data_IF_941038188476
#
_entry.id   IF_941038188476
#
_cell.length_a   1.000
_cell.length_b   1.000
_cell.length_c   1.000
_cell.angle_alpha   90.00
_cell.angle_beta   90.00
_cell.angle_gamma   90.00
#
_symmetry.space_group_name_H-M   'P 1'
#
loop_
_entity.id
_entity.type
_entity.pdbx_description
1 polymer ?
#
# COMPACT_ATOMS: atom_id res chain seq x y z
N UNK A 1 53.76 -12.42 37.55
CA UNK A 1 52.96 -11.13 37.52
C UNK A 1 51.49 -11.68 37.36
N UNK A 2 50.60 -11.10 37.45
CA UNK A 2 49.43 -12.22 38.08
C UNK A 2 48.34 -11.71 37.09
N UNK A 3 46.70 -11.73 37.22
CA UNK A 3 45.61 -11.70 36.11
C UNK A 3 45.08 -10.17 36.44
N UNK A 4 45.12 -9.98 38.12
CA UNK A 4 44.63 -8.63 38.32
C UNK A 4 45.81 -7.20 38.10
N UNK A 5 47.12 -7.42 37.45
CA UNK A 5 47.77 -6.81 36.69
C UNK A 5 47.93 -6.79 35.59
N UNK A 6 47.04 -7.41 34.77
CA UNK A 6 46.94 -7.29 33.66
C UNK A 6 45.55 -6.47 33.43
N UNK A 7 44.02 -7.16 34.16
CA UNK A 7 43.29 -6.11 34.24
C UNK A 7 43.12 -4.93 34.52
N UNK A 8 43.94 -4.16 35.69
CA UNK A 8 44.32 -3.39 36.02
C UNK A 8 44.94 -2.54 34.71
N UNK A 9 45.99 -2.54 33.98
CA UNK A 9 46.58 -2.31 32.73
C UNK A 9 45.60 -2.32 31.51
N UNK A 10 44.58 -3.26 31.24
CA UNK A 10 43.35 -3.32 30.70
C UNK A 10 42.73 -1.88 30.72
N UNK A 11 42.18 -1.60 32.18
CA UNK A 11 41.31 -0.50 32.53
C UNK A 11 41.58 0.65 32.24
N UNK A 12 43.16 0.86 32.23
CA UNK A 12 43.82 1.77 32.14
C UNK A 12 43.89 2.35 30.73
N UNK A 13 44.25 1.14 29.75
CA UNK A 13 44.09 1.28 28.33
C UNK A 13 42.45 1.85 27.91
N UNK A 14 41.37 1.18 28.37
CA UNK A 14 40.31 1.50 28.21
C UNK A 14 40.24 2.85 28.74
N UNK A 15 40.64 3.36 29.65
CA UNK A 15 40.38 4.40 30.47
C UNK A 15 40.79 5.90 29.36
N UNK A 16 42.28 5.79 29.14
CA UNK A 16 42.74 6.66 27.80
C UNK A 16 42.44 6.81 27.02
N UNK A 17 41.53 5.74 26.27
CA UNK A 17 40.85 5.93 25.08
C UNK A 17 39.41 6.63 25.27
N UNK A 18 38.70 6.59 25.90
CA UNK A 18 37.30 6.99 26.49
C UNK A 18 37.43 9.01 26.80
N UNK A 19 39.31 8.96 27.65
CA UNK A 19 39.24 10.21 27.96
C UNK A 19 39.86 11.07 26.50
N UNK A 20 40.38 10.13 25.78
CA UNK A 20 41.07 10.80 24.54
C UNK A 20 39.62 11.14 23.22
N UNK A 21 38.63 10.12 23.38
CA UNK A 21 37.34 10.42 22.79
C UNK A 21 36.82 11.28 22.94
N UNK A 22 36.89 11.54 24.59
CA UNK A 22 35.62 12.78 24.94
C UNK A 22 36.45 14.13 24.29
N UNK A 23 37.57 14.28 24.53
CA UNK A 23 38.92 15.72 24.26
C UNK A 23 38.38 15.66 23.21
N UNK A 24 38.40 15.09 22.04
CA UNK A 24 38.29 14.80 21.05
C UNK A 24 36.96 15.28 20.47
N UNK A 25 35.94 14.85 21.14
CA UNK A 25 34.54 15.30 21.00
C UNK A 25 34.14 16.73 21.29
N UNK A 26 34.63 17.18 22.45
CA UNK A 26 34.84 18.40 22.76
C UNK A 26 35.36 19.75 21.86
N UNK A 27 36.89 19.48 21.06
CA UNK A 27 37.75 20.18 19.98
C UNK A 27 36.59 19.93 19.14
N UNK A 28 36.21 19.04 18.62
CA UNK A 28 34.92 19.19 17.12
C UNK A 28 33.85 20.35 17.67
N UNK A 29 32.98 19.61 18.92
CA UNK A 29 31.90 20.78 19.28
C UNK A 29 32.78 22.14 19.11
N UNK A 30 33.76 22.88 19.89
CA UNK A 30 34.09 23.82 20.02
C UNK A 30 34.88 24.65 18.17
N UNK A 31 35.30 23.64 17.75
CA UNK A 31 35.24 23.68 16.22
C UNK A 31 33.87 23.95 15.76
N UNK A 32 33.02 23.45 15.26
CA UNK A 32 31.83 23.87 14.99
C UNK A 32 31.34 24.83 14.96
N UNK A 33 31.62 25.36 16.84
CA UNK A 33 30.77 26.13 17.38
C UNK A 33 31.39 27.72 16.73
N UNK A 34 32.48 27.81 16.44
CA UNK A 34 33.57 28.81 15.36
C UNK A 34 33.52 28.42 13.91
N UNK A 35 32.04 28.26 13.32
CA UNK A 35 31.68 27.94 12.08
C UNK A 35 33.11 27.09 10.99
N UNK A 36 33.62 26.39 11.89
CA UNK A 36 34.89 25.44 10.73
C UNK A 36 34.19 24.21 10.77
N UNK A 37 34.16 23.58 9.05
CA UNK A 37 34.22 22.81 8.44
C UNK A 37 35.23 21.51 8.81
N UNK A 38 34.49 20.64 10.02
CA UNK A 38 35.18 19.42 10.03
C UNK A 38 35.45 18.16 9.60
N UNK A 39 35.41 18.01 8.26
CA UNK A 39 35.34 17.11 7.38
C UNK A 39 34.45 16.55 7.12
N UNK A 40 34.46 15.39 6.56
CA UNK A 40 33.02 14.36 6.03
C UNK A 40 32.94 13.97 4.95
N UNK A 41 31.74 13.77 4.63
CA UNK A 41 31.22 13.97 2.81
C UNK A 41 31.29 15.41 2.58
N UNK A 42 31.45 15.96 1.30
CA UNK A 42 31.78 17.24 1.03
C UNK A 42 29.96 17.35 0.39
N UNK A 43 29.05 18.36 0.68
CA UNK A 43 27.83 18.22 0.29
C UNK A 43 28.02 18.95 -1.04
N UNK A 44 26.83 18.27 -1.81
CA UNK A 44 26.72 19.12 -3.33
C UNK A 44 26.46 20.40 -4.02
N UNK A 45 27.13 20.95 -4.58
CA UNK A 45 27.37 22.28 -4.84
C UNK A 45 28.47 23.42 -4.04
N UNK A 46 29.64 22.51 -3.21
CA UNK A 46 30.70 22.42 -2.65
C UNK A 46 32.31 21.82 -3.11
N UNK A 47 33.04 22.25 -2.84
CA UNK A 47 34.43 21.49 -2.60
C UNK A 47 34.98 21.48 -1.11
N UNK A 48 35.93 20.56 -0.99
CA UNK A 48 37.04 20.88 0.14
C UNK A 48 37.57 21.79 -0.21
N UNK A 49 37.70 22.78 1.35
CA UNK A 49 38.60 23.64 0.99
C UNK A 49 39.44 23.43 2.50
N UNK A 50 40.11 22.73 3.20
CA UNK A 50 40.66 22.99 4.42
C UNK A 50 39.35 22.54 5.36
N UNK A 51 39.45 23.57 6.46
CA UNK A 51 38.28 23.58 7.32
C UNK A 51 37.40 24.53 7.10
N UNK A 52 37.45 24.79 5.67
CA UNK A 52 36.01 25.84 4.87
C UNK A 52 35.64 25.01 3.54
N UNK A 53 34.43 25.17 3.11
CA UNK A 53 34.06 25.03 1.87
C UNK A 53 33.63 26.08 0.68
N UNK A 54 34.54 25.36 -0.24
CA UNK A 54 34.26 26.39 -1.48
C UNK A 54 33.16 26.18 -2.57
N UNK A 55 32.62 27.55 -3.09
CA UNK A 55 31.27 26.95 -3.94
C UNK A 55 31.88 26.26 -5.19
N UNK A 56 31.09 25.08 -5.42
CA UNK A 56 31.33 24.73 -7.15
C UNK A 56 29.53 25.22 -7.84
N UNK A 57 29.96 26.26 -8.50
CA UNK A 57 28.78 26.54 -9.77
C UNK A 57 28.29 25.73 -10.60
N UNK A 58 29.06 25.24 -11.02
CA UNK A 58 28.03 24.25 -11.76
C UNK A 58 26.87 23.40 -10.73
N UNK A 59 27.52 22.50 -9.51
CA UNK A 59 26.92 21.85 -8.79
C UNK A 59 26.02 22.87 -7.58
N UNK A 60 26.12 23.82 -7.42
CA UNK A 60 25.23 24.81 -6.69
C UNK A 60 24.40 25.46 -7.73
N UNK A 61 24.40 25.60 -8.76
CA UNK A 61 23.26 25.91 -10.02
C UNK A 61 21.81 24.52 -9.82
N UNK A 62 22.11 23.39 -9.81
CA UNK A 62 21.53 22.31 -9.40
C UNK A 62 20.74 22.45 -8.18
N UNK A 63 21.29 22.87 -6.72
CA UNK A 63 20.89 23.30 -5.66
C UNK A 63 20.35 23.98 -5.76
N UNK A 64 20.07 25.15 -6.30
CA UNK A 64 19.67 26.59 -6.43
C UNK A 64 18.35 26.38 -7.02
N UNK A 65 18.49 25.41 -7.89
CA UNK A 65 16.93 25.26 -8.79
C UNK A 65 16.02 24.18 -8.28
N UNK A 66 16.81 23.17 -7.52
CA UNK A 66 15.85 22.65 -6.90
C UNK A 66 15.14 23.12 -5.61
N UNK A 67 15.52 24.27 -4.75
CA UNK A 67 15.15 24.99 -3.80
C UNK A 67 13.95 26.54 -4.41
N UNK A 68 14.24 26.71 -5.66
CA UNK A 68 13.44 27.29 -6.40
C UNK A 68 12.13 26.64 -7.23
N UNK A 69 12.63 25.55 -7.31
CA UNK A 69 11.45 23.83 -7.68
C UNK A 69 10.27 23.65 -6.65
N UNK A 70 11.35 23.74 -5.32
CA UNK A 70 10.36 23.06 -4.52
C UNK A 70 9.57 24.47 -3.84
N UNK A 71 10.09 25.85 -3.73
CA UNK A 71 9.23 26.82 -3.02
C UNK A 71 8.28 26.78 -4.53
N UNK A 72 8.16 26.50 -5.70
CA UNK A 72 6.86 26.73 -6.60
C UNK A 72 5.84 25.65 -6.08
N UNK A 73 6.68 24.14 -5.62
CA UNK A 73 5.73 23.23 -6.87
C UNK A 73 5.11 22.75 -5.18
N UNK A 74 5.52 23.32 -3.59
CA UNK A 74 5.49 22.93 -2.07
C UNK A 74 5.29 21.44 -1.76
N UNK A 75 6.01 20.55 -2.70
CA UNK A 75 6.06 19.12 -2.40
C UNK A 75 7.27 18.03 -3.10
N UNK A 76 7.46 17.71 -1.86
CA UNK A 76 8.78 16.72 -2.65
C UNK A 76 8.70 15.57 -2.90
N UNK A 77 7.35 15.21 -3.30
CA UNK A 77 7.01 14.07 -4.38
C UNK A 77 7.24 14.88 -5.70
N UNK A 78 6.96 15.72 -6.04
CA UNK A 78 6.73 16.52 -7.30
C UNK A 78 8.09 16.89 -7.68
N UNK A 79 8.60 17.87 -6.58
CA UNK A 79 9.90 17.92 -6.66
C UNK A 79 11.03 16.95 -7.55
N UNK A 80 10.65 15.43 -6.90
CA UNK A 80 11.39 14.24 -7.40
C UNK A 80 11.24 14.08 -9.09
N UNK A 81 9.47 13.91 -8.80
CA UNK A 81 9.39 14.14 -10.06
C UNK A 81 9.76 15.02 -11.64
N UNK A 82 10.03 15.99 -11.31
CA UNK A 82 10.16 17.25 -11.96
C UNK A 82 12.02 17.37 -12.33
N UNK A 83 13.02 16.83 -10.64
CA UNK A 83 14.70 16.93 -10.87
C UNK A 83 15.05 15.40 -11.99
N UNK A 84 13.82 14.78 -11.82
CA UNK A 84 14.30 13.32 -12.57
C UNK A 84 14.01 13.63 -13.89
N UNK A 85 12.92 14.43 -14.16
CA UNK A 85 12.54 14.48 -15.66
C UNK A 85 13.75 16.02 -16.29
N UNK A 86 14.36 16.54 -15.53
CA UNK A 86 15.40 17.64 -15.70
C UNK A 86 16.47 16.44 -16.23
N UNK A 87 16.60 15.56 -15.52
CA UNK A 87 18.08 14.64 -15.82
C UNK A 87 19.16 14.68 -14.47
N UNK A 88 18.46 16.13 -13.35
CA UNK A 88 19.46 15.86 -12.24
C UNK A 88 19.74 14.54 -11.71
N UNK A 89 20.99 14.46 -11.11
CA UNK A 89 21.58 13.54 -10.68
C UNK A 89 22.73 13.66 -9.39
N UNK A 90 22.70 12.84 -8.41
CA UNK A 90 23.70 12.81 -6.90
C UNK A 90 25.35 12.58 -7.76
N UNK A 91 25.76 13.77 -6.88
CA UNK A 91 27.56 13.95 -7.13
C UNK A 91 28.16 12.08 -7.42
N UNK A 92 28.77 11.86 -8.50
CA UNK A 92 29.34 10.39 -8.56
C UNK A 92 30.66 10.96 -7.90
N UNK A 93 31.01 9.80 -6.81
CA UNK A 93 32.47 9.71 -6.33
C UNK A 93 33.00 8.19 -6.28
N UNK A 94 34.55 8.58 -6.80
CA UNK A 94 35.12 7.46 -6.76
C UNK A 94 35.53 6.99 -5.48
N UNK A 95 35.64 6.18 -4.77
CA UNK A 95 36.24 5.53 -3.52
C UNK A 95 37.61 5.20 -3.72
N UNK A 96 39.07 5.15 -2.48
CA UNK A 96 40.07 4.53 -2.73
C UNK A 96 39.69 2.72 -2.89
N UNK A 97 38.83 2.51 -2.58
CA UNK A 97 38.38 0.87 -2.31
C UNK A 97 37.94 0.74 -4.17
N UNK A 98 38.26 1.16 -4.84
CA UNK A 98 37.75 1.40 -6.40
C UNK A 98 36.02 1.35 -6.40
N UNK A 99 35.26 1.60 -5.32
CA UNK A 99 33.98 1.67 -5.18
C UNK A 99 33.27 2.85 -5.65
N UNK A 100 32.23 2.95 -6.64
CA UNK A 100 31.84 4.45 -7.19
C UNK A 100 30.25 4.63 -6.37
N UNK A 101 29.86 5.54 -6.04
CA UNK A 101 28.77 5.76 -5.08
C UNK A 101 27.83 7.20 -5.79
N UNK A 102 27.01 7.51 -5.85
CA UNK A 102 26.12 8.75 -6.53
C UNK A 102 25.76 8.86 -8.13
N UNK A 103 25.72 9.28 -8.96
CA UNK A 103 25.40 9.36 -10.28
C UNK A 103 24.30 8.64 -10.57
N UNK A 104 23.24 8.61 -9.31
CA UNK A 104 21.67 7.89 -9.96
C UNK A 104 20.97 9.35 -9.63
N UNK A 105 19.65 9.31 -10.39
CA UNK A 105 18.05 10.37 -9.62
C UNK A 105 18.25 10.30 -7.96
N UNK A 106 17.51 11.71 -8.40
CA UNK A 106 17.49 11.86 -6.20
C UNK A 106 16.23 11.17 -6.34
N UNK A 107 16.66 10.39 -4.73
CA UNK A 107 15.22 10.08 -4.40
C UNK A 107 15.14 10.75 -3.36
N UNK A 108 13.26 10.86 -2.59
CA UNK A 108 12.71 11.80 -1.82
C UNK A 108 13.81 12.15 -0.88
N UNK A 109 14.14 11.17 0.11
CA UNK A 109 14.86 11.16 1.15
C UNK A 109 16.33 12.06 1.33
N UNK A 110 16.86 12.16 -0.12
CA UNK A 110 18.61 12.73 -0.72
C UNK A 110 17.70 14.31 -0.83
N UNK A 111 16.40 14.87 -1.32
CA UNK A 111 16.26 15.51 -2.18
C UNK A 111 15.48 16.38 -0.63
N UNK A 112 14.94 15.92 0.47
CA UNK A 112 14.74 16.17 1.89
C UNK A 112 16.05 16.84 2.51
N UNK A 113 17.06 15.36 2.66
CA UNK A 113 18.27 16.04 3.09
C UNK A 113 18.88 17.72 2.59
N UNK A 114 18.80 17.10 1.47
CA UNK A 114 19.50 18.93 0.57
C UNK A 114 18.62 19.95 1.27
N UNK A 115 17.36 19.90 1.20
CA UNK A 115 16.11 20.78 1.26
C UNK A 115 16.56 21.54 3.49
N UNK A 116 16.60 20.35 3.65
CA UNK A 116 16.74 20.60 4.70
C UNK A 116 18.38 20.80 6.16
N UNK A 117 19.06 20.72 4.92
CA UNK A 117 20.69 21.03 5.62
C UNK A 117 20.82 22.12 5.51
N UNK A 118 20.99 23.08 6.60
CA UNK A 118 22.10 23.97 7.27
C UNK A 118 22.69 24.41 6.36
N UNK A 119 23.63 23.65 6.03
CA UNK A 119 24.76 23.90 5.03
C UNK A 119 24.79 25.09 4.06
N UNK A 120 23.68 24.56 3.30
CA UNK A 120 23.51 25.46 2.23
C UNK A 120 23.20 26.76 2.58
N UNK A 121 22.58 27.60 2.90
CA UNK A 121 22.41 28.69 4.07
C UNK A 121 23.94 29.48 4.73
N UNK A 122 25.11 28.75 4.49
CA UNK A 122 26.10 29.01 5.35
C UNK A 122 26.10 28.74 6.43
N UNK A 123 25.58 27.79 7.18
CA UNK A 123 25.17 27.82 8.57
C UNK A 123 25.71 25.84 9.22
N UNK A 124 26.10 26.22 10.05
CA UNK A 124 26.58 24.32 10.46
C UNK A 124 26.10 23.91 11.86
N UNK A 125 25.57 22.76 11.69
CA UNK A 125 24.81 21.86 12.86
C UNK A 125 25.61 20.92 13.52
N UNK A 126 25.45 20.95 14.87
CA UNK A 126 25.95 20.27 15.66
C UNK A 126 25.18 19.66 17.16
N UNK A 127 24.93 18.83 17.72
CA UNK A 127 23.85 18.59 18.26
C UNK A 127 22.42 19.07 18.55
N UNK A 128 21.65 19.49 17.15
CA UNK A 128 20.85 20.21 17.06
C UNK A 128 20.58 22.10 17.43
N UNK A 129 21.70 21.70 17.91
CA UNK A 129 22.11 23.65 17.41
C UNK A 129 22.39 23.74 16.40
N UNK A 130 22.62 25.03 15.70
CA UNK A 130 23.07 25.81 14.47
C UNK A 130 23.57 27.03 14.67
N UNK A 131 25.12 27.02 13.98
CA UNK A 131 25.86 28.19 14.41
C UNK A 131 25.96 28.48 12.79
N UNK A 132 26.41 29.97 12.80
CA UNK A 132 26.77 30.23 11.33
C UNK A 132 28.73 29.68 11.20
N UNK A 133 28.50 29.33 9.94
CA UNK A 133 29.42 28.91 9.24
C UNK A 133 30.99 29.75 8.46
N UNK A 134 31.83 29.49 8.34
CA UNK A 134 32.91 29.80 7.48
C UNK A 134 32.84 30.05 6.19
N UNK A 135 31.65 29.16 5.88
CA UNK A 135 32.04 28.65 4.21
C UNK A 135 30.69 30.00 3.66
N UNK A 136 30.91 30.16 2.30
CA UNK A 136 29.96 31.12 1.67
C UNK A 136 28.58 30.01 1.58
N UNK A 137 27.29 30.74 1.52
CA UNK A 137 25.97 30.18 1.47
C UNK A 137 26.16 30.36 -0.32
N UNK A 138 25.23 28.97 -0.57
CA UNK A 138 24.52 28.66 -1.96
C UNK A 138 23.38 29.52 -1.95
N UNK A 139 22.62 29.21 -0.71
CA UNK A 139 21.08 29.72 -1.02
C UNK A 139 20.86 31.06 0.23
N UNK A 140 20.21 31.97 -0.15
CA UNK A 140 20.34 33.10 0.99
C UNK A 140 19.29 32.53 2.69
N UNK A 141 20.30 33.00 3.36
CA UNK A 141 19.52 32.48 4.83
C UNK A 141 17.90 32.73 4.50
N UNK A 142 17.62 33.86 4.58
CA UNK A 142 16.33 34.19 5.02
C UNK A 142 15.10 32.95 3.48
N UNK A 143 15.74 33.08 2.46
CA UNK A 143 15.08 32.25 1.41
C UNK A 143 15.18 30.81 2.21
N UNK A 144 16.23 30.07 2.94
CA UNK A 144 16.32 28.81 3.37
C UNK A 144 15.15 28.63 4.63
N UNK A 145 15.38 29.79 5.51
CA UNK A 145 14.58 29.98 6.96
C UNK A 145 13.01 29.69 6.49
N UNK A 146 12.61 30.33 4.92
CA UNK A 146 11.17 30.47 4.69
C UNK A 146 10.92 28.63 3.89
N UNK A 147 12.02 28.09 3.50
CA UNK A 147 12.07 26.92 2.86
C UNK A 147 11.61 25.61 4.52
N UNK A 148 12.34 26.19 5.42
CA UNK A 148 11.91 25.14 6.38
C UNK A 148 10.94 25.28 6.80
N UNK A 149 10.44 26.74 6.83
CA UNK A 149 8.85 27.24 7.79
C UNK A 149 7.96 26.23 6.49
N UNK A 150 8.12 26.79 5.16
CA UNK A 150 7.36 25.22 4.53
C UNK A 150 7.67 23.74 4.52
N UNK A 151 8.69 23.35 5.13
CA UNK A 151 8.66 21.95 5.30
C UNK A 151 8.22 21.75 7.27
N UNK A 152 7.97 22.54 7.67
CA UNK A 152 7.59 22.13 9.10
C UNK A 152 6.06 22.04 8.91
N UNK A 153 5.57 23.31 8.43
CA UNK A 153 4.37 23.54 8.49
C UNK A 153 3.49 22.38 7.73
N UNK A 154 3.78 21.50 6.91
CA UNK A 154 3.53 20.67 5.68
C UNK A 154 3.44 19.16 7.09
N UNK A 155 4.61 19.36 7.97
CA UNK A 155 5.11 18.50 8.91
C UNK A 155 4.00 18.76 10.09
N UNK A 156 3.30 19.92 10.33
CA UNK A 156 2.57 20.44 11.31
C UNK A 156 1.04 19.52 10.99
N UNK A 157 1.14 19.22 10.00
CA UNK A 157 -0.36 18.43 9.74
C UNK A 157 -0.27 17.46 10.38
N UNK A 158 -0.75 17.65 11.72
CA UNK A 158 -0.58 16.67 12.90
C UNK A 158 -0.86 15.10 12.08
N UNK A 159 0.44 14.20 12.56
CA UNK A 159 0.30 12.69 12.32
C UNK A 159 -0.52 12.86 13.95
N UNK A 160 -2.30 12.97 13.80
CA UNK A 160 -2.55 12.59 14.76
C UNK A 160 -2.28 11.50 16.04
N UNK A 161 -1.85 11.75 17.15
CA UNK A 161 -1.40 10.76 18.00
C UNK A 161 -2.12 9.65 17.46
N UNK A 162 -1.25 8.22 17.25
CA UNK A 162 -1.65 7.01 16.40
C UNK A 162 -3.13 6.41 17.46
N UNK A 163 -4.24 7.18 17.37
CA UNK A 163 -4.99 5.75 17.84
C UNK A 163 -4.94 4.32 17.05
N UNK A 164 -4.34 3.47 17.86
CA UNK A 164 -4.11 2.29 17.59
C UNK A 164 -5.01 1.92 15.77
N UNK A 165 -4.16 2.27 14.53
CA UNK A 165 -4.42 2.08 13.23
C UNK A 165 -5.27 0.68 13.57
N UNK A 166 -6.24 0.90 12.62
CA UNK A 166 -7.07 -0.28 12.85
C UNK A 166 -6.40 -1.22 12.11
N UNK A 167 -6.02 -2.44 13.07
CA UNK A 167 -4.57 -3.63 12.51
C UNK A 167 -5.62 -4.52 11.59
N UNK A 168 -4.51 -3.83 10.31
CA UNK A 168 -5.22 -5.04 9.04
C UNK A 168 -4.54 -6.05 9.20
N UNK A 169 -5.37 -7.31 10.00
CA UNK A 169 -4.66 -8.27 10.01
C UNK A 169 -3.98 -9.27 9.19
N UNK A 170 -4.14 -8.93 7.87
CA UNK A 170 -3.34 -9.78 6.85
C UNK A 170 -2.55 -8.58 6.39
N UNK A 171 -1.91 -7.73 7.24
CA UNK A 171 -0.85 -6.42 6.49
C UNK A 171 0.72 -7.34 6.59
N UNK A 172 0.93 -7.48 5.37
CA UNK A 172 2.26 -7.99 4.87
C UNK A 172 1.74 -9.70 4.62
N UNK A 173 0.84 -10.27 5.08
CA UNK A 173 0.77 -11.91 4.42
C UNK A 173 0.24 -11.87 3.36
N UNK A 174 -0.15 -11.56 2.30
CA UNK A 174 -0.84 -11.33 1.38
C UNK A 174 -0.04 -11.11 -0.16
N UNK A 175 0.37 -12.20 -0.99
CA UNK A 175 1.01 -11.83 -1.61
C UNK A 175 0.07 -12.01 -3.79
N UNK A 176 0.60 -11.36 -4.58
CA UNK A 176 -0.03 -11.50 -5.81
C UNK A 176 0.47 -12.83 -6.85
N UNK A 177 0.12 -12.55 -7.69
CA UNK A 177 0.86 -13.69 -8.79
C UNK A 177 1.76 -13.72 -9.72
N UNK A 178 2.52 -12.09 -9.36
CA UNK A 178 4.08 -11.53 -9.69
C UNK A 178 4.80 -11.81 -8.21
N UNK A 179 4.53 -11.63 -6.91
CA UNK A 179 5.36 -12.26 -6.06
C UNK A 179 5.00 -10.53 -5.37
N UNK A 180 4.41 -9.69 -5.66
CA UNK A 180 4.34 -8.21 -4.87
C UNK A 180 3.06 -8.28 -3.33
N UNK A 181 3.57 -7.83 -3.02
CA UNK A 181 3.10 -7.61 -1.76
C UNK A 181 2.04 -6.80 -1.59
N UNK A 182 0.42 -7.36 -0.99
CA UNK A 182 -0.63 -6.37 -1.29
C UNK A 182 -0.08 -5.48 0.11
N UNK A 183 -0.29 -4.30 0.06
CA UNK A 183 -0.14 -3.68 1.57
C UNK A 183 -1.98 -2.88 1.65
N UNK A 184 -1.99 -2.64 3.04
CA UNK A 184 -3.08 -2.19 3.07
C UNK A 184 -3.31 -0.57 3.21
N UNK A 185 -4.48 -0.45 2.15
CA UNK A 185 -4.73 1.06 1.91
C UNK A 185 -6.08 1.54 2.43
N UNK A 186 -6.62 2.65 2.23
CA UNK A 186 -8.17 3.27 2.40
C UNK A 186 -8.10 4.13 1.37
N UNK A 187 -9.67 4.47 0.97
CA UNK A 187 -9.69 5.77 0.62
C UNK A 187 -11.22 6.62 1.93
N UNK A 188 -12.00 7.56 1.62
CA UNK A 188 -12.97 7.88 2.54
C UNK A 188 -13.73 8.35 1.25
N UNK A 189 -15.28 8.00 1.03
CA UNK A 189 -16.16 8.25 0.65
C UNK A 189 -17.40 8.66 1.41
N UNK A 190 -18.04 10.06 1.45
CA UNK A 190 -19.18 10.22 1.99
C UNK A 190 -19.04 10.08 4.08
N UNK A 191 -17.85 10.40 4.24
CA UNK A 191 -17.38 10.51 5.60
C UNK A 191 -17.07 8.75 5.72
N UNK A 192 -17.40 8.08 5.47
CA UNK A 192 -17.00 6.12 5.29
C UNK A 192 -15.84 6.14 4.56
N UNK A 193 -14.63 5.23 5.75
CA UNK A 193 -13.64 5.12 5.29
C UNK A 193 -13.65 3.61 4.72
N UNK A 194 -13.32 3.53 3.52
CA UNK A 194 -13.23 2.12 2.77
C UNK A 194 -11.81 1.76 3.08
N UNK A 195 -11.58 0.28 3.06
CA UNK A 195 -10.66 -0.62 3.85
C UNK A 195 -10.45 -1.49 2.24
N UNK A 196 -8.52 -1.46 2.05
CA UNK A 196 -8.50 -2.35 0.58
C UNK A 196 -7.15 -2.60 0.94
N UNK A 197 -6.58 -4.36 0.18
CA UNK A 197 -5.04 -4.40 -0.07
C UNK A 197 -4.69 -4.12 -1.30
N UNK A 198 -3.96 -3.83 -1.64
CA UNK A 198 -3.46 -3.30 -3.00
C UNK A 198 -2.19 -3.29 -3.23
N UNK A 199 -1.73 -4.29 -4.53
CA UNK A 199 -0.33 -4.13 -5.29
C UNK A 199 0.64 -3.06 -4.42
N UNK A 200 1.42 -3.16 -4.29
CA UNK A 200 2.68 -2.72 -3.86
C UNK A 200 3.14 -1.29 -4.69
N UNK A 201 3.42 -2.11 -6.40
CA UNK A 201 3.28 -1.19 -7.23
C UNK A 201 2.67 -0.16 -7.20
N UNK A 202 1.41 -0.16 -7.20
CA UNK A 202 0.08 0.85 -6.98
C UNK A 202 0.20 1.94 -6.55
N UNK A 203 0.97 1.39 -4.98
CA UNK A 203 1.26 3.02 -4.17
C UNK A 203 2.66 3.66 -4.88
N UNK A 204 3.65 3.09 -5.37
CA UNK A 204 4.51 3.91 -5.84
C UNK A 204 4.56 4.27 -7.37
N UNK A 205 3.63 3.82 -8.37
CA UNK A 205 3.66 4.40 -9.40
C UNK A 205 1.90 5.01 -10.09
N UNK A 206 1.20 4.71 -9.18
CA UNK A 206 -0.05 4.97 -9.47
C UNK A 206 -1.10 3.65 -10.02
N UNK A 207 -2.33 4.07 -9.93
CA UNK A 207 -3.27 2.61 -10.73
C UNK A 207 -3.26 2.65 -12.29
N UNK A 208 -2.65 4.43 -12.79
CA UNK A 208 -3.20 4.03 -14.41
C UNK A 208 -1.71 3.56 -15.20
N UNK A 209 -0.56 3.06 -14.28
CA UNK A 209 0.51 2.57 -15.09
C UNK A 209 0.68 0.69 -14.51
N UNK A 210 -0.52 0.53 -13.88
CA UNK A 210 -0.24 -1.07 -13.33
C UNK A 210 -1.71 -1.80 -13.46
N UNK A 211 -2.17 -1.76 -15.15
CA UNK A 211 -3.75 -1.87 -14.99
C UNK A 211 -4.33 -3.39 -14.17
N UNK A 212 -2.92 -4.56 -14.42
CA UNK A 212 -2.91 -5.97 -13.49
C UNK A 212 -2.65 -6.06 -11.95
N UNK A 213 -2.85 -4.79 -11.78
CA UNK A 213 -2.24 -4.98 -10.25
C UNK A 213 -3.75 -5.12 -9.39
N UNK A 214 -3.68 -5.75 -8.44
CA UNK A 214 -4.90 -5.94 -7.72
C UNK A 214 -5.07 -5.06 -6.54
N UNK A 215 -6.67 -4.90 -6.52
CA UNK A 215 -7.01 -4.18 -5.59
C UNK A 215 -8.42 -4.86 -4.75
N UNK A 216 -8.22 -5.03 -3.50
CA UNK A 216 -9.45 -6.08 -2.65
C UNK A 216 -9.26 -5.34 -1.49
N UNK A 217 -11.36 -5.22 -1.36
CA UNK A 217 -11.92 -5.32 -0.07
C UNK A 217 -11.51 -5.73 0.60
N UNK A 218 -11.21 -5.42 1.67
CA UNK A 218 -10.15 -5.32 3.24
C UNK A 218 -11.36 -6.83 3.99
N UNK A 219 -12.52 -6.24 3.61
CA UNK A 219 -13.54 -6.52 4.85
C UNK A 219 -14.19 -8.23 4.06
N UNK A 220 -14.17 -8.25 2.72
CA UNK A 220 -14.45 -9.20 1.40
C UNK A 220 -12.74 -10.17 1.58
N UNK A 221 -11.86 -10.19 1.71
CA UNK A 221 -10.82 -10.80 1.74
C UNK A 221 -10.62 -11.47 3.40
N UNK A 222 -11.08 -10.66 4.06
CA UNK A 222 -10.92 -10.74 5.89
C UNK A 222 -12.04 -12.21 6.53
N UNK A 223 -13.14 -11.46 5.66
CA UNK A 223 -14.48 -12.30 5.48
C UNK A 223 -13.97 -14.15 5.03
N UNK A 224 -13.75 -14.09 3.72
CA UNK A 224 -13.26 -15.20 2.64
C UNK A 224 -12.02 -16.56 3.35
N UNK A 225 -11.23 -15.48 3.90
CA UNK A 225 -10.02 -16.49 4.59
C UNK A 225 -10.24 -16.65 5.78
N UNK A 226 -11.00 -16.18 6.72
CA UNK A 226 -11.54 -16.10 7.99
C UNK A 226 -12.43 -17.71 7.85
N UNK A 227 -13.09 -17.76 6.95
CA UNK A 227 -14.21 -18.87 6.24
C UNK A 227 -13.30 -20.19 5.74
N UNK A 228 -12.73 -20.09 5.09
CA UNK A 228 -11.79 -20.95 4.51
C UNK A 228 -10.83 -21.66 5.45
N UNK A 229 -10.13 -21.01 6.33
CA UNK A 229 -9.44 -21.21 7.73
C UNK A 229 -10.35 -22.43 8.41
N UNK A 230 -11.56 -21.72 8.76
CA UNK A 230 -12.72 -22.75 9.77
C UNK A 230 -13.33 -23.34 8.79
N UNK A 231 -13.00 -23.80 7.51
CA UNK A 231 -13.60 -24.95 7.07
C UNK A 231 -12.72 -25.92 7.10
N UNK A 232 -11.37 -25.83 6.74
CA UNK A 232 -10.35 -26.77 6.72
C UNK A 232 -10.19 -27.21 8.05
N UNK A 233 -9.88 -26.37 9.27
CA UNK A 233 -9.38 -26.68 10.70
C UNK A 233 -11.12 -27.42 11.03
N UNK A 234 -12.37 -27.00 10.34
CA UNK A 234 -13.39 -27.97 11.27
C UNK A 234 -14.11 -29.08 10.36
N UNK A 235 -12.84 -29.82 9.88
CA UNK A 235 -13.25 -30.86 9.35
C UNK A 235 -13.51 -32.19 10.19
N UNK A 236 -14.00 -33.25 10.41
CA UNK A 236 -14.00 -34.20 11.37
C UNK A 236 -12.99 -34.81 11.71
N UNK A 237 -11.94 -34.76 10.35
CA UNK A 237 -10.77 -35.42 10.76
C UNK A 237 -9.63 -34.41 10.97
N UNK A 238 -9.97 -32.99 10.69
CA UNK A 238 -8.70 -32.04 11.20
C UNK A 238 -7.78 -32.15 12.31
N UNK A 239 -8.38 -32.27 13.64
CA UNK A 239 -7.13 -32.70 14.55
C UNK A 239 -6.39 -34.12 14.42
N UNK A 240 -6.57 -35.22 13.43
CA UNK A 240 -5.94 -36.30 13.20
C UNK A 240 -4.97 -35.71 12.07
N UNK A 241 -5.64 -35.05 11.33
CA UNK A 241 -4.82 -34.15 9.85
C UNK A 241 -3.60 -33.49 10.20
N UNK A 242 -3.84 -32.40 11.15
CA UNK A 242 -3.20 -31.65 11.43
C UNK A 242 -1.96 -31.56 12.38
N UNK A 243 -2.20 -32.90 13.15
CA UNK A 243 -1.53 -33.57 14.33
C UNK A 243 -0.55 -34.23 14.03
N UNK A 244 0.82 -34.93 14.33
CA UNK A 244 1.85 -35.93 14.07
C UNK A 244 1.98 -36.30 15.28
N UNK A 245 1.78 -38.14 15.67
CA UNK A 245 2.53 -38.99 16.92
C UNK A 245 1.60 -38.37 18.05
N UNK A 246 0.49 -38.14 17.68
CA UNK A 246 -0.54 -37.78 19.47
C UNK A 246 -1.26 -39.10 19.38
N UNK A 247 -1.41 -39.70 20.57
CA UNK A 247 -1.91 -40.89 20.80
C UNK A 247 -3.40 -40.81 20.71
N UNK A 248 -4.25 -41.75 20.64
CA UNK A 248 -5.50 -41.55 19.85
C UNK A 248 -6.31 -41.41 20.95
N UNK A 249 -6.42 -41.16 22.41
CA UNK A 249 -6.77 -40.72 23.33
C UNK A 249 -7.07 -38.89 23.51
N UNK A 250 -5.56 -38.66 22.90
CA UNK A 250 -5.67 -37.13 22.94
C UNK A 250 -6.24 -36.50 21.69
N UNK A 251 -6.33 -37.14 20.72
CA UNK A 251 -6.96 -35.97 19.67
C UNK A 251 -8.48 -35.94 19.70
N UNK A 252 -9.11 -36.37 20.84
CA UNK A 252 -10.00 -35.77 21.44
C UNK A 252 -10.36 -34.85 22.18
N UNK A 253 -9.48 -34.95 22.41
CA UNK A 253 -8.93 -33.22 23.69
C UNK A 253 -8.38 -32.02 22.63
N UNK A 254 -7.74 -32.63 21.66
CA UNK A 254 -6.84 -31.36 20.27
C UNK A 254 -8.41 -31.42 19.54
N UNK A 255 -9.20 -31.90 19.20
CA UNK A 255 -10.56 -31.86 18.28
C UNK A 255 -11.29 -30.87 19.42
N UNK A 256 -11.31 -30.88 20.66
CA UNK A 256 -12.21 -29.76 21.40
C UNK A 256 -11.63 -28.74 21.46
N UNK A 257 -10.19 -28.31 21.75
CA UNK A 257 -9.67 -27.45 21.39
C UNK A 257 -9.98 -26.44 20.10
N UNK A 258 -9.69 -27.45 19.12
CA UNK A 258 -9.93 -27.16 18.10
C UNK A 258 -11.04 -25.88 17.75
N UNK A 259 -11.97 -27.35 17.86
CA UNK A 259 -13.11 -26.20 17.84
C UNK A 259 -13.62 -25.05 18.38
N UNK A 260 -12.65 -25.02 19.70
CA UNK A 260 -12.88 -23.81 20.87
C UNK A 260 -12.17 -22.63 20.16
N UNK A 261 -11.43 -22.92 19.55
CA UNK A 261 -10.33 -22.04 18.79
C UNK A 261 -10.93 -21.71 17.67
N UNK A 262 -11.56 -21.72 16.60
CA UNK A 262 -12.37 -21.53 15.88
C UNK A 262 -13.72 -21.19 16.02
N UNK A 263 -14.07 -20.97 16.94
CA UNK A 263 -14.95 -20.74 17.65
C UNK A 263 -15.21 -18.96 18.09
N UNK A 264 -13.85 -19.12 18.92
CA UNK A 264 -13.36 -18.03 19.68
C UNK A 264 -12.22 -16.98 19.31
N UNK A 265 -11.48 -17.19 17.89
CA UNK A 265 -10.89 -16.45 17.61
C UNK A 265 -10.19 -16.21 15.93
N UNK A 266 -10.39 -15.27 15.74
CA UNK A 266 -10.61 -14.46 14.52
C UNK A 266 -9.23 -15.71 13.80
N UNK A 267 -9.56 -16.12 12.79
CA UNK A 267 -8.98 -17.14 11.98
C UNK A 267 -7.40 -16.34 11.05
N UNK A 268 -7.57 -15.04 10.95
CA UNK A 268 -6.62 -14.57 10.38
C UNK A 268 -5.22 -14.63 10.87
N UNK A 269 -5.29 -14.64 12.32
CA UNK A 269 -4.05 -14.49 13.55
C UNK A 269 -3.20 -15.40 13.08
N UNK A 270 -3.81 -16.92 12.83
CA UNK A 270 -3.38 -18.43 11.99
C UNK A 270 -2.81 -17.69 10.96
N UNK A 271 -3.44 -17.21 10.10
CA UNK A 271 -2.26 -17.26 8.39
C UNK A 271 -0.76 -16.73 8.70
N UNK A 272 0.04 -17.54 7.78
CA UNK A 272 1.54 -16.79 8.06
C UNK A 272 1.43 -16.28 6.22
N UNK A 273 1.08 -16.76 5.67
CA UNK A 273 0.95 -16.36 4.30
C UNK A 273 -0.05 -17.14 3.30
N UNK A 274 -0.28 -16.12 2.26
CA UNK A 274 -1.96 -16.25 1.47
C UNK A 274 -1.04 -15.71 0.32
N UNK A 275 -0.96 -16.72 -1.27
CA UNK A 275 -0.83 -16.28 -2.15
C UNK A 275 -2.40 -16.25 -3.20
N UNK A 276 -2.57 -15.32 -3.69
CA UNK A 276 -3.40 -15.10 -4.42
C UNK A 276 -2.73 -15.15 -5.97
N UNK A 277 -3.95 -15.95 -7.03
CA UNK A 277 -3.48 -16.08 -8.23
C UNK A 277 -4.94 -15.76 -8.53
N UNK A 278 -5.37 -15.61 -10.47
CA UNK A 278 -6.72 -15.92 -10.96
C UNK A 278 -7.08 -17.19 -10.83
N UNK A 279 -8.03 -17.57 -10.21
CA UNK A 279 -8.69 -18.78 -10.12
C UNK A 279 -8.25 -20.00 -8.93
N UNK A 280 -7.77 -19.06 -8.27
CA UNK A 280 -7.11 -19.73 -7.40
C UNK A 280 -6.41 -19.08 -5.86
N UNK A 281 -6.50 -19.80 -4.61
CA UNK A 281 -6.11 -19.07 -3.47
C UNK A 281 -5.54 -20.12 -2.35
N UNK A 282 -4.09 -19.79 -2.59
CA UNK A 282 -3.14 -20.60 -1.47
C UNK A 282 -3.02 -19.69 -0.13
N UNK A 283 -3.21 -20.96 1.00
CA UNK A 283 -3.11 -20.47 2.81
C UNK A 283 -2.12 -21.11 3.61
N UNK A 284 -1.54 -20.58 3.88
CA UNK A 284 -0.10 -21.15 4.60
C UNK A 284 -0.80 -21.05 5.99
N UNK A 285 -0.67 -21.46 7.15
CA UNK A 285 -1.64 -21.52 8.82
C UNK A 285 0.42 -21.56 8.97
N UNK A 286 0.94 -20.96 10.23
CA UNK A 286 1.58 -20.70 11.10
C UNK A 286 1.25 -21.60 12.31
N UNK A 287 2.55 -22.61 12.21
CA UNK A 287 2.78 -24.13 12.70
C UNK A 287 2.92 -23.62 14.44
N UNK A 288 3.16 -22.43 14.81
CA UNK A 288 3.95 -22.23 16.02
C UNK A 288 2.44 -21.48 16.89
N UNK A 289 2.08 -21.02 16.14
CA UNK A 289 0.52 -20.14 16.64
C UNK A 289 -0.12 -21.47 16.84
N UNK A 290 -0.53 -22.44 15.47
CA UNK A 290 -1.29 -23.76 15.79
C UNK A 290 -0.66 -24.30 17.07
N UNK A 291 0.45 -24.75 17.20
CA UNK A 291 0.88 -25.54 18.21
C UNK A 291 0.52 -24.66 19.45
N UNK A 292 0.78 -23.28 19.81
CA UNK A 292 -0.01 -23.15 21.00
C UNK A 292 -1.73 -22.64 21.25
N UNK A 293 -1.71 -22.85 19.99
CA UNK A 293 -3.61 -22.88 20.52
C UNK A 293 -3.97 -24.65 20.64
N UNK A 294 -3.53 -25.92 20.29
CA UNK A 294 -3.27 -27.10 20.61
C UNK A 294 -3.12 -27.34 22.26
N UNK A 295 -1.89 -26.47 22.37
CA UNK A 295 -0.86 -27.07 23.73
C UNK A 295 0.09 -28.12 23.37
N UNK A 296 0.30 -28.09 22.42
CA UNK A 296 1.19 -29.16 21.79
C UNK A 296 2.89 -28.49 21.51
N UNK A 297 3.67 -29.41 20.86
CA UNK A 297 5.11 -28.86 20.75
C UNK A 297 4.91 -28.95 19.37
N UNK A 298 5.17 -27.61 18.39
CA UNK A 298 5.68 -27.38 16.88
C UNK A 298 5.98 -28.61 15.79
N UNK A 299 7.22 -29.65 16.35
CA UNK A 299 7.22 -30.79 15.78
C UNK A 299 6.32 -31.42 16.21
N UNK A 300 5.02 -32.01 16.51
CA UNK A 300 3.63 -32.63 16.45
C UNK A 300 2.59 -32.38 16.04
N UNK A 301 3.01 -30.85 14.76
CA UNK A 301 2.18 -30.31 14.10
C UNK A 301 2.73 -30.77 12.47
N UNK A 302 1.16 -31.59 11.50
CA UNK A 302 1.53 -31.97 10.37
C UNK A 302 1.94 -30.59 9.55
N UNK A 303 2.99 -29.98 9.27
CA UNK A 303 3.11 -29.11 7.95
C UNK A 303 2.14 -29.43 6.53
N UNK A 304 2.22 -29.98 5.98
CA UNK A 304 1.65 -30.52 4.86
C UNK A 304 0.05 -30.31 5.20
N UNK A 305 -0.86 -30.48 6.05
CA UNK A 305 -2.01 -30.12 6.38
C UNK A 305 -2.09 -28.14 6.54
N UNK A 306 -1.14 -27.87 6.83
CA UNK A 306 -1.31 -26.34 6.72
C UNK A 306 -1.61 -25.48 5.80
N UNK A 307 -1.62 -25.99 4.33
CA UNK A 307 -1.99 -25.42 3.35
C UNK A 307 -3.03 -25.76 2.35
N UNK A 308 -3.71 -24.52 2.35
CA UNK A 308 -4.92 -24.67 1.93
C UNK A 308 -5.46 -24.12 0.67
N UNK A 309 -5.65 -25.04 -0.67
CA UNK A 309 -5.98 -24.62 -1.66
C UNK A 309 -7.34 -24.73 -1.51
N UNK A 310 -7.74 -23.21 -2.16
CA UNK A 310 -9.58 -23.08 -2.98
C UNK A 310 -9.32 -22.46 -4.04
N UNK A 311 -10.90 -22.49 -4.97
CA UNK A 311 -10.78 -21.94 -6.34
C UNK A 311 -11.34 -20.76 -5.51
N UNK A 312 -10.49 -19.68 -6.24
CA UNK A 312 -11.18 -17.97 -6.00
C UNK A 312 -11.20 -17.30 -7.28
N UNK A 313 -12.53 -16.66 -6.92
CA UNK A 313 -13.08 -15.54 -8.49
C UNK A 313 -12.95 -14.64 -7.97
N UNK A 314 -12.75 -13.53 -8.81
CA UNK A 314 -12.73 -12.51 -8.88
C UNK A 314 -13.88 -11.80 -9.28
N UNK A 315 -15.14 -11.22 -9.55
CA UNK A 315 -16.06 -10.97 -10.40
C UNK A 315 -16.46 -9.52 -10.04
N UNK A 316 -16.13 -8.96 -11.48
CA UNK A 316 -16.01 -7.31 -11.28
C UNK A 316 -17.86 -6.95 -12.00
N UNK A 317 -18.47 -6.66 -10.94
CA UNK A 317 -19.74 -5.82 -10.92
C UNK A 317 -20.00 -4.69 -10.97
N UNK A 318 -20.10 -3.91 -12.25
CA UNK A 318 -20.16 -2.74 -12.47
C UNK A 318 -18.39 -2.11 -12.08
N UNK A 319 -18.94 -1.12 -11.07
CA UNK A 319 -17.52 -0.51 -9.80
C UNK A 319 -17.30 -1.18 -8.56
N UNK A 320 -18.09 -2.67 -8.22
CA UNK A 320 -17.67 -3.27 -7.18
C UNK A 320 -17.09 -4.36 -7.83
N UNK A 321 -15.87 -4.70 -6.79
CA UNK A 321 -15.40 -5.82 -7.03
C UNK A 321 -15.84 -6.79 -6.07
N UNK A 322 -16.36 -7.96 -6.17
CA UNK A 322 -16.86 -9.39 -5.30
C UNK A 322 -15.74 -10.60 -5.10
N UNK A 323 -15.82 -11.04 -4.34
CA UNK A 323 -14.52 -12.02 -4.01
C UNK A 323 -15.54 -13.33 -3.71
N UNK A 324 -15.37 -14.53 -4.60
CA UNK A 324 -16.39 -15.68 -4.14
C UNK A 324 -15.19 -16.89 -4.00
N UNK A 325 -15.56 -18.24 -3.46
CA UNK A 325 -14.97 -19.38 -3.20
C UNK A 325 -15.59 -20.13 -3.52
N UNK A 326 -14.73 -21.37 -4.63
CA UNK A 326 -15.44 -22.08 -5.42
C UNK A 326 -16.20 -21.47 -6.38
N UNK A 327 -17.43 -22.46 -6.97
CA UNK A 327 -18.49 -21.87 -8.21
C UNK A 327 -19.28 -21.01 -7.04
N UNK A 328 -19.43 -19.86 -7.34
CA UNK A 328 -20.87 -18.98 -7.19
C UNK A 328 -21.78 -19.61 -7.39
N UNK A 329 -22.46 -20.04 -6.50
CA UNK A 329 -23.89 -19.80 -6.75
C UNK A 329 -24.73 -18.48 -7.51
N UNK A 330 -25.08 -18.69 -8.59
CA UNK A 330 -25.43 -17.87 -9.48
C UNK A 330 -26.48 -16.39 -8.52
N UNK A 331 -25.37 -15.34 -8.51
CA UNK A 331 -26.27 -14.42 -7.75
C UNK A 331 -26.71 -13.29 -8.35
N UNK A 332 -28.28 -13.05 -8.19
CA UNK A 332 -28.95 -12.21 -8.58
C UNK A 332 -28.80 -10.71 -8.74
N UNK A 333 -28.21 -9.75 -9.61
CA UNK A 333 -28.23 -8.29 -9.73
C UNK A 333 -29.33 -7.67 -9.39
N UNK A 334 -29.97 -7.48 -8.55
CA UNK A 334 -31.34 -6.98 -7.68
C UNK A 334 -30.93 -5.37 -8.12
N UNK A 335 -29.66 -4.75 -8.36
CA UNK A 335 -30.33 -3.27 -9.19
C UNK A 335 -30.27 -3.48 -11.04
N UNK A 336 -29.78 -4.01 -11.70
CA UNK A 336 -30.18 -4.61 -13.35
C UNK A 336 -31.60 -4.84 -13.08
N UNK A 337 -32.18 -5.78 -12.41
CA UNK A 337 -33.28 -6.38 -12.48
C UNK A 337 -34.25 -5.48 -11.77
N UNK A 338 -34.10 -4.61 -11.40
CA UNK A 338 -35.22 -3.54 -10.91
C UNK A 338 -35.09 -1.99 -11.87
N UNK A 339 -33.80 -1.95 -12.35
CA UNK A 339 -33.74 -1.41 -13.75
C UNK A 339 -34.26 -1.57 -15.11
N UNK A 340 -34.20 -2.52 -15.52
CA UNK A 340 -34.74 -3.22 -16.36
C UNK A 340 -36.18 -3.17 -16.43
N UNK A 341 -36.75 -3.60 -15.51
CA UNK A 341 -38.51 -3.72 -14.61
C UNK A 341 -39.30 -1.91 -14.84
N UNK A 342 -38.43 -1.03 -14.35
CA UNK A 342 -38.40 0.44 -14.33
C UNK A 342 -38.07 0.53 -15.87
N UNK A 343 -37.29 -0.02 -16.57
CA UNK A 343 -37.22 0.30 -18.34
C UNK A 343 -38.61 0.05 -19.02
N UNK A 344 -39.14 -1.26 -19.03
CA UNK A 344 -40.41 -2.11 -19.18
C UNK A 344 -41.45 -0.91 -18.68
N UNK A 345 -41.84 -0.86 -17.68
CA UNK A 345 -42.37 0.41 -16.81
C UNK A 345 -42.57 1.64 -17.96
N UNK A 346 -41.14 2.40 -17.72
CA UNK A 346 -41.44 3.53 -19.03
C UNK A 346 -41.70 3.42 -19.90
N UNK A 347 -41.24 2.56 -20.51
CA UNK A 347 -41.68 2.45 -21.80
C UNK A 347 -42.97 2.01 -22.47
N UNK A 348 -43.56 1.39 -21.38
CA UNK A 348 -45.02 1.29 -21.57
C UNK A 348 -45.86 2.47 -21.27
N UNK A 349 -45.55 3.64 -20.34
CA UNK A 349 -45.98 4.94 -20.28
C UNK A 349 -45.32 5.72 -22.02
N UNK A 350 -44.35 5.56 -22.60
CA UNK A 350 -43.86 6.15 -23.60
C UNK A 350 -44.90 5.49 -24.48
N UNK A 351 -44.81 4.67 -24.80
CA UNK A 351 -46.17 4.12 -26.11
C UNK A 351 -47.42 4.42 -26.16
N UNK A 352 -47.85 4.63 -24.28
CA UNK A 352 -49.07 5.53 -24.06
C UNK A 352 -49.40 6.58 -24.42
N UNK A 353 -48.62 7.33 -25.22
CA UNK A 353 -48.14 8.85 -25.74
C UNK A 353 -47.86 9.33 -24.42
N UNK A 354 -46.95 9.43 -22.77
CA UNK A 354 -46.34 10.24 -22.13
C UNK A 354 -45.23 10.98 -22.48
N UNK A 355 -44.65 11.96 -22.57
CA UNK A 355 -43.42 12.60 -22.93
C UNK A 355 -42.84 12.32 -21.86
N UNK A 356 -41.46 12.12 -22.49
CA UNK A 356 -40.28 12.36 -22.07
C UNK A 356 -40.27 13.11 -20.02
N UNK A 357 -40.56 14.10 -20.65
CA UNK A 357 -40.08 15.00 -19.16
C UNK A 357 -41.48 15.07 -18.36
N UNK A 358 -42.91 14.22 -18.57
CA UNK A 358 -43.80 13.89 -17.73
C UNK A 358 -43.54 12.71 -17.23
N UNK A 359 -42.86 11.80 -17.51
CA UNK A 359 -42.46 10.77 -16.68
C UNK A 359 -41.23 11.14 -15.78
N UNK A 360 -40.35 12.05 -16.42
CA UNK A 360 -39.34 12.28 -15.53
C UNK A 360 -39.98 12.84 -14.23
N UNK A 361 -40.82 14.07 -14.47
CA UNK A 361 -41.26 14.70 -13.45
C UNK A 361 -42.18 13.64 -12.10
N UNK A 362 -42.55 12.85 -12.43
CA UNK A 362 -43.37 12.10 -12.14
C UNK A 362 -42.78 10.60 -11.25
N UNK A 363 -41.56 10.59 -11.69
CA UNK A 363 -40.48 9.82 -11.34
C UNK A 363 -39.44 10.75 -10.11
N UNK A 364 -39.23 11.84 -10.37
CA UNK A 364 -38.70 12.79 -9.70
C UNK A 364 -36.71 12.13 -10.36
N UNK A 365 -37.09 12.05 -11.86
CA UNK A 365 -35.05 11.79 -12.15
C UNK A 365 -35.41 12.43 -13.32
N UNK A 366 -34.23 12.57 -13.98
CA UNK A 366 -33.92 13.16 -15.12
C UNK A 366 -34.14 12.68 -15.95
N UNK A 367 -35.07 13.34 -17.52
CA UNK A 367 -35.15 12.78 -18.66
C UNK A 367 -33.88 12.51 -19.23
N UNK A 368 -32.92 12.30 -19.10
CA UNK A 368 -31.81 11.76 -19.69
C UNK A 368 -31.56 10.04 -18.95
N UNK A 369 -32.43 10.14 -17.74
CA UNK A 369 -31.68 8.73 -16.80
C UNK A 369 -33.53 8.17 -17.84
N UNK A 370 -34.04 8.75 -18.02
CA UNK A 370 -35.63 8.13 -18.31
C UNK A 370 -35.16 7.43 -19.34
N UNK A 371 -34.73 8.26 -20.92
CA UNK A 371 -34.20 7.47 -21.97
C UNK A 371 -32.91 6.44 -21.90
N UNK A 372 -32.14 6.64 -20.53
CA UNK A 372 -31.20 5.52 -20.67
C UNK A 372 -31.55 4.41 -20.27
N UNK A 373 -32.82 3.85 -19.37
CA UNK A 373 -33.37 3.17 -18.82
C UNK A 373 -34.24 2.79 -19.65
N UNK A 374 -35.03 3.04 -20.29
CA UNK A 374 -36.25 2.91 -21.36
C UNK A 374 -35.58 1.98 -22.15
N UNK A 375 -34.58 2.18 -22.47
CA UNK A 375 -33.89 1.01 -23.85
C UNK A 375 -33.60 -0.31 -22.89
N UNK A 376 -33.44 -0.27 -21.56
CA UNK A 376 -33.27 -1.67 -21.32
C UNK A 376 -34.61 -2.34 -21.05
N UNK A 377 -35.69 -2.39 -21.82
CA UNK A 377 -36.58 -2.48 -21.98
C UNK A 377 -36.48 -3.97 -23.34
N UNK A 378 -35.44 -3.21 -23.74
CA UNK A 378 -35.17 -3.82 -25.54
C UNK A 378 -34.13 -5.24 -25.38
N UNK A 379 -33.87 -5.81 -23.80
CA UNK A 379 -32.91 -7.34 -24.13
C UNK A 379 -33.76 -8.02 -24.26
N UNK A 380 -32.99 -8.99 -24.89
CA UNK A 380 -33.83 -10.08 -25.36
C UNK A 380 -34.31 -10.87 -24.52
N UNK A 381 -35.27 -11.87 -24.49
CA UNK A 381 -36.12 -12.99 -23.36
C UNK A 381 -34.88 -13.77 -22.84
N UNK A 382 -34.43 -14.26 -23.93
CA UNK A 382 -33.17 -15.29 -23.04
C UNK A 382 -32.57 -14.60 -22.16
N UNK A 383 -31.96 -13.46 -22.56
CA UNK A 383 -30.48 -12.33 -21.63
C UNK A 383 -31.41 -12.34 -20.57
N UNK A 384 -32.82 -11.91 -20.34
CA UNK A 384 -33.39 -11.42 -19.21
C UNK A 384 -33.69 -12.53 -18.48
N UNK A 385 -33.59 -14.12 -18.96
CA UNK A 385 -33.80 -15.28 -18.38
C UNK A 385 -32.89 -15.59 -17.71
N UNK A 386 -31.50 -15.52 -18.03
CA UNK A 386 -29.96 -15.19 -17.53
C UNK A 386 -30.00 -14.51 -16.73
N UNK A 387 -30.34 -13.77 -17.03
CA UNK A 387 -30.40 -12.27 -15.72
C UNK A 387 -31.48 -12.30 -14.09
N UNK A 388 -32.65 -13.18 -14.45
CA UNK A 388 -33.27 -13.44 -13.48
C UNK A 388 -32.43 -14.33 -12.99
N UNK A 389 -32.19 -15.41 -13.34
CA UNK A 389 -31.43 -16.85 -12.63
C UNK A 389 -29.72 -16.11 -12.08
N UNK A 390 -29.55 -15.39 -12.58
CA UNK A 390 -28.08 -14.67 -12.09
C UNK A 390 -27.11 -15.51 -12.84
N UNK A 391 -27.42 -15.83 -14.28
CA UNK A 391 -26.35 -16.88 -15.09
C UNK A 391 -25.44 -16.07 -15.99
N UNK A 392 -25.96 -14.14 -16.18
CA UNK A 392 -25.78 -13.31 -16.90
C UNK A 392 -23.90 -13.13 -16.97
N UNK A 393 -23.42 -13.01 -18.12
CA UNK A 393 -22.08 -12.65 -17.62
C UNK A 393 -21.30 -11.59 -17.17
N UNK A 394 -19.96 -11.78 -16.73
CA UNK A 394 -19.93 -10.95 -15.51
C UNK A 394 -19.05 -9.68 -16.50
N UNK A 395 -20.08 -8.97 -16.03
CA UNK A 395 -19.67 -7.15 -16.60
C UNK A 395 -20.81 -6.91 -17.24
N UNK A 396 -22.02 -7.42 -17.82
CA UNK A 396 -23.28 -6.97 -17.75
C UNK A 396 -23.88 -6.39 -16.85
N UNK A 397 -23.84 -5.07 -16.52
CA UNK A 397 -24.54 -4.18 -15.34
C UNK A 397 -25.27 -3.29 -16.40
N UNK A 398 -26.02 -2.90 -15.45
CA UNK A 398 -26.81 -0.99 -16.00
C UNK A 398 -25.78 -0.24 -16.17
N UNK A 399 -25.04 -0.34 -15.61
CA UNK A 399 -23.91 0.84 -16.46
C UNK A 399 -23.02 0.54 -17.82
N UNK A 400 -22.80 -0.74 -17.66
CA UNK A 400 -22.02 -1.20 -19.11
C UNK A 400 -23.21 -1.47 -19.80
N UNK A 401 -24.86 -1.36 -19.94
CA UNK A 401 -25.37 -1.51 -20.48
C UNK A 401 -25.80 0.21 -21.43
N UNK A 402 -25.75 1.12 -20.46
CA UNK A 402 -26.18 2.98 -20.62
C UNK A 402 -25.03 3.19 -21.71
N UNK A 403 -23.70 3.07 -20.98
CA UNK A 403 -22.82 3.10 -21.54
C UNK A 403 -22.21 2.86 -22.79
N UNK A 404 -21.95 1.58 -23.03
CA UNK A 404 -21.79 1.08 -24.36
C UNK A 404 -22.68 1.29 -25.40
N UNK A 405 -23.96 1.47 -25.29
CA UNK A 405 -25.02 1.34 -25.99
C UNK A 405 -25.04 -0.44 -26.07
N UNK A 406 -26.61 -0.89 -26.60
CA UNK A 406 -27.00 -2.32 -27.54
C UNK A 406 -27.73 -1.99 -28.54
N UNK A 407 -27.37 -3.13 -29.29
CA UNK A 407 -28.40 -2.68 -30.73
C UNK A 407 -30.06 -3.53 -29.97
N UNK A 408 -30.79 -3.11 -30.72
CA UNK A 408 -32.27 -2.87 -30.48
C UNK A 408 -32.48 -4.97 -31.02
N UNK A 409 -31.67 -5.26 -32.22
CA UNK A 409 -31.74 -6.31 -32.44
C UNK A 409 -31.00 -7.63 -31.64
N UNK A 410 -31.89 -8.81 -31.22
CA UNK A 410 -31.13 -9.55 -30.36
C UNK A 410 -30.28 -10.64 -30.51
N UNK A 411 -30.10 -11.17 -31.85
CA UNK A 411 -29.03 -11.54 -32.41
C UNK A 411 -27.72 -10.77 -32.25
N UNK A 412 -27.76 -9.45 -32.45
CA UNK A 412 -26.61 -8.84 -32.18
C UNK A 412 -26.55 -9.05 -30.98
N UNK A 413 -27.08 -8.61 -29.81
CA UNK A 413 -27.11 -8.79 -28.44
C UNK A 413 -26.66 -10.00 -27.69
N UNK A 414 -26.82 -10.92 -28.33
CA UNK A 414 -26.58 -11.95 -27.76
C UNK A 414 -24.77 -12.26 -28.29
N UNK A 415 -24.15 -11.74 -29.60
CA UNK A 415 -22.83 -11.94 -30.16
C UNK A 415 -22.05 -10.94 -28.98
N UNK A 416 -22.91 -9.12 -29.09
CA UNK A 416 -22.25 -8.32 -27.75
C UNK A 416 -22.00 -8.93 -26.70
N UNK A 417 -22.83 -9.82 -26.16
CA UNK A 417 -22.77 -9.88 -24.16
C UNK A 417 -22.08 -11.55 -24.41
N UNK A 418 -21.72 -12.34 -25.59
CA UNK A 418 -21.08 -13.44 -25.40
C UNK A 418 -19.68 -13.12 -25.41
N UNK A 419 -19.05 -11.48 -25.80
CA UNK A 419 -17.94 -11.25 -25.81
C UNK A 419 -17.61 -10.71 -24.09
N UNK A 420 -18.56 -10.82 -23.39
CA UNK A 420 -18.37 -10.25 -22.10
C UNK A 420 -18.02 -11.56 -21.68
#
# INVERSE_FOLDING_TARGET
MGRLTLNMLLSFAQFEREVTSERIRDKIAASKRKGMWMGGNVPLGYQANGRTLKIDEAEAHTVRTLYDLYQKLGSVRDLKNRAEAIGFRSRRRERSCGRVSGGIPFDRGHLHHILSNPIYAGRIRHKGQIYDGQHPAIIDPQAWDKVQELLQSGATISRGTRKKAVTSPLAGKLFDETGDRLTPSHSRKNGKRLRYYVSRRVIAGGSKEHPDAWRLPAEQVERVLTELVRRHLGKPDAAASVTLGVPAAEIKAVAGKLSECISSADGLDLIEQVYLQPGAISVQLDTKVLANWLGCLPGQINTSALTIEAPFQMRRRGVELKLHLGDPAPEIDKTLVQNIAKGRRWLAMIVDGKSFSEIADNENVSTRRIQDIANLALIAPDILDAITLGEQPDGLSTDYLIKTHFSAIWSEQRAQFAAL
#
